data_IF_952197298510
#
_entry.id   IF_952197298510
#
_cell.length_a   1.000
_cell.length_b   1.000
_cell.length_c   1.000
_cell.angle_alpha   90.00
_cell.angle_beta   90.00
_cell.angle_gamma   90.00
#
_symmetry.space_group_name_H-M   'P 1'
#
loop_
_entity.id
_entity.type
_entity.pdbx_description
1 polymer ?
#
# COMPACT_ATOMS: atom_id res chain seq x y z
N UNK A 1 5.98 -17.47 10.23
CA UNK A 1 5.55 -18.04 9.13
C UNK A 1 6.53 -16.99 8.53
N UNK A 2 7.60 -17.51 7.57
CA UNK A 2 8.60 -16.91 6.92
C UNK A 2 8.66 -17.16 5.47
N UNK A 3 8.26 -15.94 4.89
CA UNK A 3 8.36 -15.61 3.16
C UNK A 3 9.58 -15.72 2.51
N UNK A 4 10.47 -16.71 1.63
CA UNK A 4 11.39 -16.47 1.47
C UNK A 4 11.51 -15.42 -0.13
N UNK A 5 10.19 -16.08 -1.04
CA UNK A 5 9.97 -15.32 -2.14
C UNK A 5 8.80 -14.22 -2.43
N UNK A 6 9.34 -13.43 -3.56
CA UNK A 6 8.11 -12.52 -3.70
C UNK A 6 6.71 -13.14 -3.85
N UNK A 7 7.14 -13.80 -4.51
CA UNK A 7 6.07 -14.85 -4.72
C UNK A 7 4.87 -15.46 -4.03
N UNK A 8 5.62 -16.03 -3.01
CA UNK A 8 5.03 -16.45 -1.54
C UNK A 8 4.44 -15.87 -0.91
N UNK A 9 4.68 -13.93 -1.05
CA UNK A 9 3.97 -13.04 -0.44
C UNK A 9 2.95 -12.80 -0.87
N UNK A 10 2.79 -12.80 -2.16
CA UNK A 10 1.70 -12.37 -3.11
C UNK A 10 0.46 -13.39 -3.02
N UNK A 11 1.06 -14.91 -2.97
CA UNK A 11 -0.02 -16.38 -3.26
C UNK A 11 -0.19 -16.22 -1.46
N UNK A 12 0.17 -15.49 -0.78
CA UNK A 12 -0.22 -15.66 0.99
C UNK A 12 -1.33 -14.31 0.89
N UNK A 13 -1.65 -13.28 -0.08
CA UNK A 13 -2.25 -12.29 0.00
C UNK A 13 -1.34 -11.51 0.45
N UNK A 14 -0.49 -10.91 0.64
CA UNK A 14 0.14 -10.03 0.97
C UNK A 14 1.04 -9.09 0.18
N UNK A 15 0.88 -7.64 0.35
CA UNK A 15 2.17 -6.78 -0.30
C UNK A 15 3.54 -6.74 0.20
N UNK A 16 4.44 -6.08 -0.88
CA UNK A 16 5.61 -5.74 0.15
C UNK A 16 5.77 -4.09 0.53
N UNK A 17 6.25 -4.09 1.70
CA UNK A 17 6.67 -2.69 2.27
C UNK A 17 8.16 -2.55 2.04
N UNK A 18 8.68 -1.90 0.93
CA UNK A 18 9.85 -1.25 1.50
C UNK A 18 10.28 0.03 2.72
N UNK A 19 10.90 -0.45 3.25
CA UNK A 19 11.69 0.42 4.03
C UNK A 19 13.31 0.84 3.98
N UNK A 20 13.40 2.17 3.98
CA UNK A 20 14.54 2.59 4.05
C UNK A 20 15.04 3.35 5.41
N UNK A 21 15.95 3.07 6.22
CA UNK A 21 16.66 2.74 7.33
C UNK A 21 17.26 4.59 7.89
N UNK A 22 18.04 4.75 6.58
CA UNK A 22 18.79 5.90 6.68
C UNK A 22 17.60 7.31 6.44
N UNK A 23 16.59 6.96 5.89
CA UNK A 23 15.48 8.05 5.36
C UNK A 23 14.70 7.71 6.38
N UNK A 24 14.26 6.96 6.98
CA UNK A 24 13.10 6.84 8.21
C UNK A 24 11.86 6.57 7.19
N UNK A 25 11.71 6.06 5.69
CA UNK A 25 10.47 6.34 4.91
C UNK A 25 10.32 4.70 4.33
N UNK A 26 9.07 5.09 4.36
CA UNK A 26 8.66 3.42 3.34
C UNK A 26 7.83 3.84 2.65
N UNK A 27 7.83 3.00 1.30
CA UNK A 27 6.40 2.52 0.31
C UNK A 27 6.08 1.26 0.44
N UNK A 28 4.73 1.08 0.17
CA UNK A 28 4.21 -0.57 -0.13
C UNK A 28 4.19 -0.39 -1.75
N UNK A 29 4.78 -1.57 -2.48
CA UNK A 29 4.47 -2.19 -3.55
C UNK A 29 3.78 -3.63 -3.69
N UNK A 30 3.19 -3.57 -4.69
CA UNK A 30 2.03 -4.92 -5.09
C UNK A 30 3.00 -5.59 -4.97
N UNK A 31 2.93 -6.94 -4.67
CA UNK A 31 3.55 -8.36 -4.56
C UNK A 31 3.52 -8.86 -5.86
N UNK A 32 2.51 -8.45 -6.43
CA UNK A 32 2.23 -8.89 -8.53
C UNK A 32 3.49 -8.72 -9.00
N UNK A 33 4.60 -7.57 -8.33
CA UNK A 33 5.42 -7.76 -9.17
C UNK A 33 6.50 -8.63 -9.37
N UNK A 34 6.61 -9.67 -8.60
CA UNK A 34 7.35 -11.44 -8.80
C UNK A 34 7.09 -11.67 -10.33
N UNK A 35 5.63 -11.29 -10.94
CA UNK A 35 5.42 -11.73 -12.41
C UNK A 35 6.66 -10.93 -13.23
N UNK A 36 7.23 -9.89 -12.84
CA UNK A 36 8.29 -8.70 -13.93
C UNK A 36 9.52 -9.31 -13.77
N UNK A 37 9.70 -9.69 -12.26
CA UNK A 37 10.63 -10.76 -12.08
C UNK A 37 11.37 -12.00 -12.72
N UNK A 38 10.17 -13.09 -13.10
CA UNK A 38 9.99 -13.67 -13.65
C UNK A 38 10.08 -13.82 -15.36
N UNK A 39 9.42 -12.75 -16.27
CA UNK A 39 9.81 -12.67 -16.71
C UNK A 39 11.68 -11.96 -17.39
N UNK A 40 12.03 -11.46 -16.69
CA UNK A 40 13.41 -10.83 -16.66
C UNK A 40 14.03 -11.54 -16.25
N UNK A 41 13.65 -12.75 -15.78
CA UNK A 41 15.03 -14.06 -15.00
C UNK A 41 15.81 -13.44 -14.01
N UNK A 42 15.12 -12.69 -13.29
CA UNK A 42 15.62 -12.02 -12.14
C UNK A 42 15.33 -13.08 -10.91
N UNK A 43 16.39 -13.38 -10.04
CA UNK A 43 16.12 -14.01 -8.90
C UNK A 43 14.90 -13.29 -7.84
N UNK A 44 14.03 -14.32 -7.44
CA UNK A 44 12.87 -13.93 -7.17
C UNK A 44 13.35 -14.00 -5.38
N UNK A 45 14.12 -14.45 -4.56
CA UNK A 45 14.06 -13.82 -3.50
C UNK A 45 14.41 -12.42 -2.68
N UNK A 46 14.19 -12.71 -1.49
CA UNK A 46 14.34 -10.82 -1.11
C UNK A 46 15.00 -10.18 -1.40
N UNK A 47 16.35 -11.20 -0.81
CA UNK A 47 17.14 -10.24 0.10
C UNK A 47 18.06 -9.68 -2.09
N UNK A 48 18.14 -10.86 -2.43
CA UNK A 48 18.31 -10.34 -4.30
C UNK A 48 17.33 -9.07 -5.00
N UNK A 49 16.16 -9.14 -4.73
CA UNK A 49 15.02 -8.99 -5.04
C UNK A 49 15.15 -6.90 -4.32
N UNK A 50 16.07 -6.66 -3.23
CA UNK A 50 16.67 -5.69 -2.50
C UNK A 50 16.85 -4.57 -3.76
N UNK A 51 18.03 -4.84 -4.26
CA UNK A 51 19.21 -4.89 -5.56
C UNK A 51 18.49 -3.71 -6.65
N UNK A 52 16.68 -4.03 -6.67
CA UNK A 52 15.95 -3.40 -7.54
C UNK A 52 14.83 -1.67 -7.19
N UNK A 53 15.25 -2.37 -5.63
CA UNK A 53 13.98 -1.11 -4.90
C UNK A 53 14.91 -0.33 -4.31
N UNK A 54 15.56 1.24 -5.08
CA UNK A 54 16.76 1.94 -4.48
C UNK A 54 15.59 2.87 -3.40
N UNK A 55 15.73 3.42 -2.66
CA UNK A 55 15.29 4.57 -1.88
C UNK A 55 14.68 5.40 -3.21
N UNK A 56 13.40 6.19 -2.98
CA UNK A 56 13.08 7.38 -3.93
C UNK A 56 13.58 8.29 -3.35
N UNK A 57 13.88 8.65 -1.79
CA UNK A 57 14.85 9.88 -1.69
C UNK A 57 16.49 10.09 -1.36
N UNK A 58 17.12 8.68 -1.05
CA UNK A 58 18.45 8.96 -1.07
C UNK A 58 19.27 7.95 -1.79
N UNK A 59 18.42 7.26 -2.87
CA UNK A 59 18.80 6.47 -4.03
C UNK A 59 19.78 5.17 -3.89
N UNK A 60 19.79 5.15 -2.65
CA UNK A 60 20.67 4.05 -2.39
C UNK A 60 19.54 2.72 -1.97
N UNK A 61 20.61 1.62 -2.47
CA UNK A 61 19.58 0.04 -1.79
C UNK A 61 20.12 -0.82 -0.49
N UNK A 62 21.63 0.00 -0.30
CA UNK A 62 22.03 -1.15 0.87
C UNK A 62 21.31 -0.25 2.23
N UNK A 63 20.69 1.00 2.65
CA UNK A 63 20.11 0.80 3.91
C UNK A 63 18.00 0.77 3.52
N UNK A 64 17.94 -0.27 2.12
CA UNK A 64 16.94 -0.32 2.37
C UNK A 64 16.32 -1.91 2.79
N UNK A 65 15.54 -2.69 2.91
CA UNK A 65 14.93 -3.84 3.61
C UNK A 65 13.10 -3.87 2.57
N UNK A 66 13.00 -5.16 2.37
CA UNK A 66 11.94 -5.83 2.22
C UNK A 66 10.53 -6.57 3.02
N UNK A 67 9.55 -5.93 3.58
CA UNK A 67 8.95 -6.93 4.34
C UNK A 67 7.33 -7.40 4.24
N UNK A 68 6.94 -8.02 4.36
CA UNK A 68 5.29 -8.90 4.19
C UNK A 68 4.76 -7.64 4.76
N UNK A 69 3.29 -6.98 4.19
CA UNK A 69 2.72 -6.21 4.66
C UNK A 69 0.91 -6.52 4.50
N UNK A 70 0.37 -6.58 5.27
CA UNK A 70 -0.67 -6.82 4.99
C UNK A 70 -1.49 -5.86 4.00
N UNK A 71 -2.27 -6.53 2.84
CA UNK A 71 -2.72 -5.93 1.41
C UNK A 71 -3.75 -5.13 2.09
N UNK A 72 -3.69 -3.62 1.37
CA UNK A 72 -5.01 -3.22 2.00
C UNK A 72 -6.63 -4.00 1.27
N UNK A 73 -7.56 -3.62 2.16
CA UNK A 73 -8.81 -3.95 1.79
C UNK A 73 -9.22 -3.38 0.46
N UNK A 74 -9.80 -4.07 -0.53
CA UNK A 74 -9.97 -3.45 -1.63
C UNK A 74 -11.21 -2.08 -1.37
N UNK A 75 -10.98 -1.13 -1.75
CA UNK A 75 -12.06 -0.05 -1.33
C UNK A 75 -13.39 -0.50 -1.52
N UNK A 76 -14.37 -0.36 -0.71
CA UNK A 76 -15.61 -0.94 -1.16
C UNK A 76 -16.16 -0.69 -1.79
N UNK A 77 -16.97 -1.04 -3.15
CA UNK A 77 -17.68 -0.41 -4.17
C UNK A 77 -18.53 0.34 -3.34
N UNK A 78 -18.37 2.04 -4.06
CA UNK A 78 -18.79 2.66 -3.72
C UNK A 78 -20.75 2.41 -3.94
N UNK A 79 -21.53 1.76 -3.73
CA UNK A 79 -22.63 1.26 -4.28
C UNK A 79 -23.45 3.13 -3.96
N UNK A 80 -24.20 2.92 -4.84
CA UNK A 80 -25.39 4.13 -5.19
C UNK A 80 -25.96 4.38 -3.44
N UNK A 81 -26.28 3.25 -3.34
CA UNK A 81 -26.58 3.89 -1.62
C UNK A 81 -25.75 4.34 -0.36
N UNK A 82 -25.21 3.92 -0.68
CA UNK A 82 -23.82 4.79 -0.20
C UNK A 82 -23.28 6.21 0.02
N UNK A 83 -23.64 6.13 -1.46
CA UNK A 83 -23.38 7.55 -2.07
C UNK A 83 -24.07 8.75 -1.49
N UNK A 84 -25.64 8.48 -1.52
CA UNK A 84 -27.15 9.28 -0.87
C UNK A 84 -26.85 9.39 0.53
N UNK A 85 -26.44 8.21 1.05
CA UNK A 85 -26.45 8.25 2.27
C UNK A 85 -25.37 9.45 3.13
N UNK A 86 -24.19 9.69 2.55
CA UNK A 86 -23.48 10.47 2.95
C UNK A 86 -24.08 11.79 2.41
N UNK A 87 -24.43 12.31 0.94
CA UNK A 87 -25.13 13.43 0.69
C UNK A 87 -26.33 13.93 1.70
N UNK A 88 -26.86 12.95 1.77
CA UNK A 88 -28.07 13.36 3.16
C UNK A 88 -27.77 13.51 4.91
N UNK A 89 -26.47 12.93 4.51
CA UNK A 89 -25.83 13.20 6.40
C UNK A 89 -25.12 14.54 6.22
N UNK A 90 -24.26 14.98 4.83
CA UNK A 90 -24.08 16.24 4.90
C UNK A 90 -24.63 17.95 4.78
N UNK A 91 -26.09 17.04 3.84
CA UNK A 91 -26.91 18.54 3.77
C UNK A 91 -27.42 18.53 5.62
N UNK A 92 -27.90 17.49 5.95
CA UNK A 92 -28.48 17.49 7.59
C UNK A 92 -26.95 18.08 8.35
N UNK A 93 -25.56 18.07 8.20
CA UNK A 93 -24.94 18.65 8.90
C UNK A 93 -24.49 19.93 8.49
N UNK A 94 -24.80 20.51 7.40
CA UNK A 94 -24.40 21.54 7.11
C UNK A 94 -26.08 22.31 7.31
N UNK A 95 -27.17 21.84 7.91
CA UNK A 95 -28.20 22.57 7.94
C UNK A 95 -27.82 22.76 10.10
N UNK A 96 -27.63 22.16 10.31
CA UNK A 96 -26.55 22.01 11.86
C UNK A 96 -26.11 23.25 11.97
N UNK A 97 -24.66 22.91 11.30
CA UNK A 97 -23.93 24.13 11.09
C UNK A 97 -24.82 25.58 11.33
N UNK A 98 -25.49 26.02 10.20
CA UNK A 98 -26.28 26.92 9.61
C UNK A 98 -27.31 27.45 10.63
N UNK A 99 -28.06 27.05 11.77
CA UNK A 99 -28.37 26.77 12.60
C UNK A 99 -27.88 28.06 13.79
N UNK A 100 -26.80 27.16 14.01
CA UNK A 100 -25.40 27.34 15.20
C UNK A 100 -24.95 28.33 15.08
N UNK A 101 -24.84 29.13 13.66
CA UNK A 101 -24.31 30.22 13.40
C UNK A 101 -25.39 31.69 13.73
N UNK A 102 -26.50 31.67 13.63
CA UNK A 102 -27.84 32.55 13.74
C UNK A 102 -28.04 32.33 15.16
N UNK A 103 -27.68 31.86 15.99
CA UNK A 103 -28.52 31.90 17.12
C UNK A 103 -26.67 32.45 18.11
#
# INVERSE_FOLDING_TARGET
>A
MRFETLKQIDDAGHDLRLWCFKCARGSTLDAIIWVHFTERGWALDLESARARFPCRQCKSVDHVALFPARRAAAPAEKSWAHQVERAFHDARKRKKMRRLRYD
#
